data_IF_702759389814
#
_entry.id   IF_702759389814
#
_cell.length_a   1.000
_cell.length_b   1.000
_cell.length_c   1.000
_cell.angle_alpha   90.00
_cell.angle_beta   90.00
_cell.angle_gamma   90.00
#
_symmetry.space_group_name_H-M   'P 1'
#
loop_
_entity.id
_entity.type
_entity.pdbx_description
1 polymer ?
#
# COMPACT_ATOMS: atom_id res chain seq x y z
N UNK A 1 -24.98 4.24 -0.28
CA UNK A 1 -24.43 2.75 0.29
C UNK A 1 -23.73 3.77 1.31
N UNK A 2 -23.52 3.49 2.70
CA UNK A 2 -22.91 3.65 3.93
C UNK A 2 -21.79 2.63 3.76
N UNK A 3 -20.80 2.89 3.93
CA UNK A 3 -19.81 3.23 3.51
C UNK A 3 -19.19 2.18 4.85
N UNK A 4 -18.91 0.94 5.67
CA UNK A 4 -18.83 0.67 7.03
C UNK A 4 -16.91 0.42 7.23
N UNK A 5 -16.61 1.19 8.71
CA UNK A 5 -15.18 1.30 8.37
C UNK A 5 -14.78 -0.88 9.26
N UNK A 6 -14.00 -1.28 8.06
CA UNK A 6 -13.63 -2.71 8.87
C UNK A 6 -12.22 -2.74 10.10
N UNK A 7 -12.49 -3.83 10.55
CA UNK A 7 -11.28 -4.20 11.40
C UNK A 7 -9.99 -3.72 10.76
N UNK A 8 -9.19 -3.71 11.35
CA UNK A 8 -7.50 -3.06 10.99
C UNK A 8 -6.88 -4.51 10.24
N UNK A 9 -6.46 -4.47 9.24
CA UNK A 9 -5.85 -5.40 8.30
C UNK A 9 -7.02 -6.93 7.83
N UNK A 10 -8.00 -6.34 7.22
CA UNK A 10 -9.07 -7.17 7.29
C UNK A 10 -8.59 -7.61 5.52
N UNK A 11 -8.47 -6.50 4.75
CA UNK A 11 -8.27 -6.53 3.65
C UNK A 11 -7.13 -7.68 2.99
N UNK A 12 -6.98 -8.85 4.16
CA UNK A 12 -6.34 -9.67 4.01
C UNK A 12 -6.89 -10.85 3.26
N UNK A 13 -7.46 -11.17 3.49
CA UNK A 13 -9.13 -11.71 3.81
C UNK A 13 -9.72 -11.68 2.03
N UNK A 14 -9.43 -10.93 1.36
CA UNK A 14 -10.21 -9.91 0.28
C UNK A 14 -9.13 -10.46 -0.73
N UNK A 15 -8.13 -10.25 -0.64
CA UNK A 15 -6.84 -10.20 -1.56
C UNK A 15 -6.99 -11.48 -1.81
N UNK A 16 -6.64 -12.18 -3.29
CA UNK A 16 -6.63 -13.28 -3.35
C UNK A 16 -4.66 -13.79 -3.03
N UNK A 17 -4.83 -14.98 -3.04
CA UNK A 17 -3.19 -15.56 -1.96
C UNK A 17 -1.86 -14.75 -2.86
N UNK A 18 -1.93 -14.58 -4.10
CA UNK A 18 -0.95 -14.01 -5.14
C UNK A 18 -0.64 -12.57 -4.86
N UNK A 19 -1.60 -11.96 -4.03
CA UNK A 19 -1.21 -10.47 -3.47
C UNK A 19 -1.53 -10.32 -2.21
N UNK A 20 -1.48 -11.42 -1.20
CA UNK A 20 -1.16 -11.59 0.32
C UNK A 20 -0.42 -10.88 0.88
N UNK A 21 1.19 -10.27 0.12
CA UNK A 21 2.40 -9.84 0.21
C UNK A 21 2.49 -8.65 0.44
N UNK A 22 1.09 -8.07 -0.32
CA UNK A 22 0.87 -6.47 -0.34
C UNK A 22 0.10 -6.43 0.76
N UNK A 23 0.73 -4.79 1.41
CA UNK A 23 -0.20 -4.05 2.46
C UNK A 23 -1.20 -3.23 2.38
N UNK A 24 -2.16 -2.68 2.57
CA UNK A 24 -2.84 -1.45 2.23
C UNK A 24 -2.22 -0.32 3.36
N UNK A 25 -1.99 0.30 3.22
CA UNK A 25 -1.71 1.82 4.32
C UNK A 25 -2.60 2.81 3.97
N UNK A 26 -2.67 3.63 5.27
CA UNK A 26 -3.25 5.05 4.86
C UNK A 26 -1.94 6.42 4.68
N UNK A 27 -2.24 7.02 3.68
CA UNK A 27 -1.10 7.92 2.82
C UNK A 27 -1.23 8.71 4.07
N UNK A 28 -2.43 9.62 5.48
CA UNK A 28 -1.61 10.45 6.26
C UNK A 28 -0.87 9.97 7.16
N UNK A 29 -0.40 8.88 7.00
CA UNK A 29 0.42 8.19 8.30
C UNK A 29 1.81 8.05 7.68
N UNK A 30 2.96 8.53 8.48
CA UNK A 30 4.23 8.07 7.68
C UNK A 30 4.85 6.69 7.84
N UNK A 31 5.25 6.48 7.35
CA UNK A 31 5.73 5.30 7.01
C UNK A 31 7.23 4.92 6.74
N UNK A 32 7.98 3.50 7.60
CA UNK A 32 9.40 3.70 6.79
C UNK A 32 9.39 2.14 6.80
N UNK A 33 10.44 1.55 5.93
CA UNK A 33 10.67 0.49 5.86
C UNK A 33 9.52 -0.18 4.39
N UNK A 34 8.89 -0.07 3.92
CA UNK A 34 8.12 -0.07 3.03
C UNK A 34 8.22 0.52 1.37
N UNK A 35 7.94 -0.23 0.54
CA UNK A 35 7.88 0.30 -0.93
C UNK A 35 6.86 0.38 -1.45
N UNK A 36 6.25 1.95 -1.87
CA UNK A 36 4.85 2.34 -2.27
C UNK A 36 4.53 1.65 -3.87
N UNK A 37 3.68 1.00 -4.56
CA UNK A 37 3.03 0.82 -5.17
C UNK A 37 1.79 1.45 -5.91
N UNK A 38 1.72 2.73 -6.13
CA UNK A 38 0.52 3.25 -7.06
C UNK A 38 0.25 2.89 -7.97
N UNK A 39 0.72 2.16 -8.92
CA UNK A 39 0.18 1.96 -10.31
C UNK A 39 -0.42 0.61 -10.15
N UNK A 40 -0.72 -0.24 -9.06
CA UNK A 40 -1.42 -1.12 -8.84
C UNK A 40 -2.48 -0.86 -8.07
N UNK A 41 -2.82 0.63 -7.41
CA UNK A 41 -4.20 1.00 -6.70
C UNK A 41 -5.38 0.78 -7.78
N UNK A 42 -5.63 1.02 -8.69
CA UNK A 42 -6.62 1.05 -9.60
C UNK A 42 -7.03 0.02 -9.99
N UNK A 43 -6.30 -0.77 -10.38
CA UNK A 43 -5.89 -2.32 -10.56
C UNK A 43 -6.94 -3.40 -9.13
N UNK A 44 -6.60 -2.67 -8.43
CA UNK A 44 -6.66 -3.40 -6.60
C UNK A 44 -7.95 -2.94 -6.30
N UNK A 45 -8.65 -1.59 -6.72
CA UNK A 45 -9.46 -1.13 -6.46
C UNK A 45 -11.02 -2.00 -7.25
N UNK A 46 -10.95 -2.02 -8.66
CA UNK A 46 -11.33 -2.74 -9.50
C UNK A 46 -11.80 -4.42 -9.41
N UNK A 47 -10.51 -4.83 -8.23
CA UNK A 47 -10.90 -6.40 -8.32
C UNK A 47 -11.73 -6.31 -6.64
N UNK A 48 -11.71 -5.16 -5.68
CA UNK A 48 -12.60 -5.16 -4.99
C UNK A 48 -13.96 -4.76 -4.80
N UNK A 49 -14.44 -3.77 -5.75
CA UNK A 49 -15.52 -4.04 -6.29
C UNK A 49 -16.39 -5.25 -6.81
N UNK A 50 -15.35 -6.11 -6.84
CA UNK A 50 -16.05 -7.38 -7.53
C UNK A 50 -16.54 -8.15 -6.21
N UNK A 51 -16.17 -7.74 -4.92
CA UNK A 51 -16.41 -8.76 -3.77
C UNK A 51 -17.40 -8.32 -3.43
N UNK A 52 -18.27 -9.28 -3.14
CA UNK A 52 -19.74 -9.16 -2.07
C UNK A 52 -20.02 -8.57 -0.86
N UNK A 53 -18.34 -8.40 0.01
CA UNK A 53 -17.85 -8.26 1.16
C UNK A 53 -18.81 -6.64 1.90
N UNK A 54 -19.32 -6.81 2.72
CA UNK A 54 -19.17 -4.89 3.29
C UNK A 54 -18.46 -4.21 3.34
N UNK A 55 -16.92 -4.79 3.49
CA UNK A 55 -15.65 -3.64 3.65
C UNK A 55 -15.17 -3.49 2.46
N UNK A 56 -15.28 -4.06 1.27
CA UNK A 56 -14.73 -4.00 -0.06
C UNK A 56 -14.63 -2.67 -0.87
N UNK A 57 -16.13 -1.95 -0.27
CA UNK A 57 -16.37 -0.95 -0.71
C UNK A 57 -14.94 0.49 0.07
N UNK A 58 -15.26 0.18 1.34
CA UNK A 58 -14.04 1.23 2.07
C UNK A 58 -12.85 1.13 1.57
N UNK A 59 -11.74 -0.34 0.83
CA UNK A 59 -10.89 -0.08 0.63
C UNK A 59 -10.62 0.25 -0.88
N UNK A 60 -11.72 0.11 -2.12
CA UNK A 60 -11.77 0.70 -3.05
C UNK A 60 -11.28 1.97 -3.17
N UNK A 61 -12.69 2.65 -2.37
CA UNK A 61 -12.85 4.01 -2.37
C UNK A 61 -11.19 4.77 -1.40
N UNK A 62 -10.96 4.05 -0.94
CA UNK A 62 -9.74 4.26 0.34
C UNK A 62 -8.65 4.53 -1.39
N UNK A 63 -8.39 3.33 -2.45
CA UNK A 63 -7.12 3.32 -2.75
C UNK A 63 -7.42 4.10 -4.20
N UNK A 64 -8.84 4.61 -4.44
CA UNK A 64 -9.00 5.45 -5.64
C UNK A 64 -9.37 7.23 -5.47
N UNK A 65 -9.33 6.83 -4.05
CA UNK A 65 -8.73 8.57 -3.42
C UNK A 65 -7.65 8.75 -3.04
N UNK A 66 -6.78 8.08 -3.14
CA UNK A 66 -5.30 8.01 -2.55
C UNK A 66 -5.50 8.17 -1.04
N UNK A 67 -6.43 7.93 -0.37
CA UNK A 67 -6.44 7.33 1.26
C UNK A 67 -5.78 6.45 1.48
N UNK A 68 -5.41 5.54 0.73
CA UNK A 68 -5.07 4.44 0.29
C UNK A 68 -4.18 4.53 -0.04
N UNK A 69 -2.72 3.56 0.17
CA UNK A 69 -1.89 2.80 -0.76
C UNK A 69 -1.31 1.55 -0.96
N UNK A 70 -1.00 0.49 -2.13
CA UNK A 70 -0.73 -0.40 -2.21
C UNK A 70 1.23 -0.18 -1.67
N UNK A 71 1.73 -1.25 -0.40
CA UNK A 71 2.38 -1.25 -0.29
C UNK A 71 3.56 -2.56 0.08
N UNK A 72 4.43 -2.83 0.14
CA UNK A 72 5.14 -4.08 0.17
C UNK A 72 6.20 -4.24 1.41
N UNK A 73 6.94 -4.97 2.18
CA UNK A 73 7.84 -4.59 2.94
C UNK A 73 9.10 -4.89 2.62
N UNK A 74 10.04 -3.66 2.99
CA UNK A 74 11.41 -3.66 2.39
C UNK A 74 11.97 -5.34 2.56
N UNK A 75 12.84 -6.00 1.87
CA UNK A 75 13.11 -7.37 2.36
C UNK A 75 14.09 -6.66 3.36
N UNK A 76 15.02 -5.63 3.50
CA UNK A 76 15.88 -4.82 4.24
C UNK A 76 15.37 -3.76 4.68
N UNK A 77 14.59 -3.36 5.84
CA UNK A 77 14.25 -2.53 6.02
C UNK A 77 14.95 -1.03 6.72
N UNK A 78 16.34 -1.49 7.02
CA UNK A 78 17.50 -0.56 6.48
C UNK A 78 18.30 0.10 5.95
N UNK A 79 18.02 -0.40 4.42
CA UNK A 79 18.50 0.38 3.35
C UNK A 79 17.78 1.37 3.17
N UNK A 80 17.83 2.79 3.81
CA UNK A 80 17.61 3.78 3.76
C UNK A 80 18.62 4.56 2.58
N UNK A 81 17.99 4.53 1.79
CA UNK A 81 18.70 4.91 0.21
C UNK A 81 19.10 6.48 1.02
N UNK A 82 20.37 6.59 1.36
CA UNK A 82 21.04 7.87 1.54
C UNK A 82 21.25 8.54 0.14
N UNK A 83 20.62 9.35 -0.54
CA UNK A 83 20.96 10.14 -1.72
C UNK A 83 21.46 11.25 -1.10
N UNK A 84 22.85 11.47 -0.93
CA UNK A 84 23.35 12.42 -0.75
C UNK A 84 23.61 13.37 -1.59
N UNK A 85 23.35 13.89 -2.37
CA UNK A 85 24.07 14.86 -3.52
C UNK A 85 25.66 15.48 -3.25
N UNK A 86 26.30 14.67 -2.19
CA UNK A 86 27.22 15.26 -1.96
C UNK A 86 28.74 14.64 -1.88
N UNK A 87 28.44 13.26 -2.18
CA UNK A 87 29.43 12.31 -2.18
C UNK A 87 30.31 13.13 -3.52
N UNK A 88 31.57 13.95 -3.84
CA UNK A 88 32.72 14.43 -4.34
C UNK A 88 32.91 12.86 -4.36
N UNK A 89 33.67 12.62 -5.83
CA UNK A 89 34.87 11.91 -6.37
C UNK A 89 36.28 12.35 -5.30
N UNK A 90 36.56 11.35 -4.42
CA UNK A 90 37.89 11.14 -4.23
C UNK A 90 38.40 9.73 -4.28
N UNK A 91 39.01 10.01 -5.60
CA UNK A 91 40.05 8.56 -6.04
C UNK A 91 41.25 9.00 -5.29
N UNK A 92 41.74 8.25 -4.47
CA UNK A 92 43.31 8.20 -3.72
C UNK A 92 43.67 7.57 -4.51
#
# INVERSE_FOLDING_TARGET
>A
MEIKKPPTGYYRQLLPAELQHIRLALTSQPMTGVEKHPGIAEEMAAYLDKSDDEYAAYYANGLRTGAMIPVTPLSQPFKQGHWAPGELFMKS
#
